data_IF_778038493120
#
_entry.id   IF_778038493120
#
_cell.length_a   1.000
_cell.length_b   1.000
_cell.length_c   1.000
_cell.angle_alpha   90.00
_cell.angle_beta   90.00
_cell.angle_gamma   90.00
#
_symmetry.space_group_name_H-M   'P 1'
#
loop_
_entity.id
_entity.type
_entity.pdbx_description
1 polymer ?
#
# COMPACT_ATOMS: atom_id res chain seq x y z
N UNK A 1 66.05 -9.98 45.42
CA UNK A 1 64.62 -10.01 44.79
C UNK A 1 64.30 -9.62 43.88
N UNK A 2 63.70 -10.47 43.20
CA UNK A 2 63.22 -10.24 42.11
C UNK A 2 61.68 -9.39 41.57
N UNK A 3 61.69 -8.66 40.70
CA UNK A 3 60.24 -7.84 41.09
C UNK A 3 59.38 -8.71 39.34
N UNK A 4 58.41 -9.25 39.77
CA UNK A 4 57.51 -9.78 38.62
C UNK A 4 56.67 -8.52 38.08
N UNK A 5 56.84 -9.04 36.81
CA UNK A 5 55.92 -8.15 35.91
C UNK A 5 54.64 -8.67 35.52
N UNK A 6 53.80 -7.77 35.55
CA UNK A 6 52.57 -7.74 35.65
C UNK A 6 51.60 -7.50 34.19
N UNK A 7 51.72 -8.71 33.27
CA UNK A 7 50.87 -7.56 31.90
C UNK A 7 49.72 -7.08 31.96
N UNK A 8 49.53 -6.61 31.17
CA UNK A 8 47.72 -5.91 31.61
C UNK A 8 47.02 -6.85 30.48
N UNK A 9 45.71 -7.12 30.34
CA UNK A 9 45.11 -7.80 29.48
C UNK A 9 44.29 -7.01 28.48
N UNK A 10 44.59 -7.31 27.51
CA UNK A 10 44.04 -6.91 25.71
C UNK A 10 42.65 -6.88 25.74
N UNK A 11 41.97 -5.66 25.95
CA UNK A 11 40.56 -5.53 25.97
C UNK A 11 39.91 -5.85 24.09
N UNK A 12 39.37 -6.91 23.94
CA UNK A 12 38.98 -6.49 22.55
C UNK A 12 37.13 -6.17 22.50
N UNK A 13 37.56 -4.75 22.15
CA UNK A 13 36.39 -4.30 21.93
C UNK A 13 35.75 -4.71 20.54
N UNK A 14 34.28 -6.23 20.93
CA UNK A 14 34.12 -6.46 19.92
C UNK A 14 32.67 -4.78 19.36
N UNK A 15 32.75 -4.62 18.15
CA UNK A 15 32.04 -3.23 17.80
C UNK A 15 30.68 -4.32 17.29
N UNK A 16 29.69 -4.16 17.83
CA UNK A 16 28.60 -5.11 17.38
C UNK A 16 27.64 -4.26 16.49
N UNK A 17 27.87 -4.33 14.76
CA UNK A 17 26.77 -3.39 13.98
C UNK A 17 25.71 -3.98 14.20
N UNK A 18 24.72 -2.96 14.86
CA UNK A 18 23.31 -3.58 14.85
C UNK A 18 22.59 -3.48 12.93
N UNK A 19 22.27 -4.55 12.77
CA UNK A 19 21.62 -5.38 11.74
C UNK A 19 20.59 -4.37 11.51
N UNK A 20 20.36 -3.11 11.56
CA UNK A 20 18.73 -2.50 11.26
C UNK A 20 17.74 -3.82 9.82
N UNK A 21 16.81 -4.78 10.58
CA UNK A 21 16.18 -4.98 9.99
C UNK A 21 15.13 -3.98 9.79
N UNK A 22 15.36 -3.83 8.13
CA UNK A 22 13.76 -3.10 8.10
C UNK A 22 12.66 -3.47 8.13
N UNK A 23 11.58 -3.40 9.40
CA UNK A 23 10.78 -3.98 9.25
C UNK A 23 10.10 -3.54 8.18
N UNK A 24 9.84 -4.48 7.08
CA UNK A 24 8.37 -4.43 6.62
C UNK A 24 7.62 -4.20 6.55
N UNK A 25 6.63 -2.97 6.52
CA UNK A 25 5.58 -2.50 7.45
C UNK A 25 4.51 -3.65 6.49
N UNK A 26 4.07 -4.44 7.27
CA UNK A 26 2.80 -5.53 7.02
C UNK A 26 1.63 -5.06 7.81
N UNK A 27 0.40 -4.41 7.05
CA UNK A 27 -0.56 -4.93 7.75
C UNK A 27 -1.54 -5.46 6.89
N UNK A 28 -2.51 -5.79 7.61
CA UNK A 28 -3.69 -6.81 8.11
C UNK A 28 -5.11 -6.26 7.90
N UNK A 29 -5.94 -6.26 7.22
CA UNK A 29 -7.08 -5.50 7.57
C UNK A 29 -8.44 -6.21 7.37
N UNK A 30 -9.14 -7.06 8.13
CA UNK A 30 -10.41 -8.34 7.68
C UNK A 30 -11.28 -7.16 7.53
N UNK A 31 -12.27 -8.12 6.65
CA UNK A 31 -13.78 -7.64 6.20
C UNK A 31 -14.70 -8.61 6.46
N UNK A 32 -15.91 -7.96 6.95
CA UNK A 32 -17.52 -9.16 7.10
C UNK A 32 -17.81 -9.70 5.99
N UNK A 33 -18.65 -10.99 5.65
CA UNK A 33 -19.26 -10.71 4.32
C UNK A 33 -20.47 -10.32 4.20
N UNK A 34 -20.45 -8.56 4.09
CA UNK A 34 -21.81 -8.43 4.23
C UNK A 34 -22.27 -7.40 2.72
N UNK A 35 -21.57 -8.24 1.56
CA UNK A 35 -22.05 -7.35 0.64
C UNK A 35 -22.15 -8.94 -0.59
N UNK A 36 -23.16 -8.58 -1.27
CA UNK A 36 -23.62 -10.13 -1.54
C UNK A 36 -22.84 -10.16 -3.68
N UNK A 37 -21.53 -9.49 -3.35
CA UNK A 37 -20.83 -9.13 -4.69
C UNK A 37 -20.24 -9.76 -4.82
N UNK A 38 -19.68 -10.00 -5.87
CA UNK A 38 -18.17 -11.04 -6.46
C UNK A 38 -16.94 -10.47 -6.01
N UNK A 39 -17.24 -8.93 -5.62
CA UNK A 39 -16.01 -8.20 -5.15
C UNK A 39 -15.90 -7.69 -3.60
N UNK A 40 -17.12 -8.83 -3.24
CA UNK A 40 -17.18 -8.42 -1.14
C UNK A 40 -15.82 -8.48 -0.68
N UNK A 41 -15.22 -7.83 -0.60
CA UNK A 41 -13.89 -8.08 0.53
C UNK A 41 -13.83 -9.28 1.61
N UNK A 42 -12.59 -9.67 1.94
CA UNK A 42 -12.71 -10.51 2.84
C UNK A 42 -11.14 -9.97 4.07
N UNK A 43 -10.18 -9.64 3.48
CA UNK A 43 -8.89 -9.16 3.55
C UNK A 43 -8.45 -8.10 2.76
N UNK A 44 -7.59 -6.91 3.19
CA UNK A 44 -6.87 -6.27 2.32
C UNK A 44 -5.46 -6.16 3.56
N UNK A 45 -4.34 -6.40 2.69
CA UNK A 45 -3.02 -6.29 3.04
C UNK A 45 -2.00 -5.24 2.36
N UNK A 46 -1.03 -4.53 3.09
CA UNK A 46 -0.13 -3.74 2.68
C UNK A 46 0.98 -4.59 2.89
N UNK A 47 2.04 -4.31 2.12
CA UNK A 47 3.02 -4.83 1.87
C UNK A 47 4.35 -4.40 1.62
N UNK A 48 5.89 -3.88 1.83
CA UNK A 48 6.72 -4.22 1.22
C UNK A 48 6.89 -2.31 0.03
N UNK A 49 8.28 -2.13 -0.10
CA UNK A 49 8.26 -0.90 -0.92
C UNK A 49 8.83 -1.15 -2.45
N UNK A 50 8.34 -0.87 -3.53
CA UNK A 50 7.13 0.09 -3.26
C UNK A 50 6.13 -0.93 -2.94
N UNK A 51 4.92 0.20 -2.22
CA UNK A 51 3.75 -0.74 -1.16
C UNK A 51 2.83 -1.42 -2.66
N UNK A 52 2.76 -2.60 -1.76
CA UNK A 52 1.71 -3.14 -2.41
C UNK A 52 0.24 -3.21 -2.20
N UNK A 53 -0.77 -3.08 -2.37
CA UNK A 53 -1.90 -3.71 -1.54
C UNK A 53 -2.41 -5.23 -2.77
N UNK A 54 -2.91 -5.86 -1.67
CA UNK A 54 -3.13 -7.28 -1.62
C UNK A 54 -4.68 -7.49 -1.13
N UNK A 55 -5.74 -7.41 -2.54
CA UNK A 55 -7.07 -7.19 -2.10
C UNK A 55 -7.68 -8.71 -2.13
N UNK A 56 -8.13 -9.63 -1.32
CA UNK A 56 -8.73 -10.39 -1.37
C UNK A 56 -10.39 -10.57 -1.14
N UNK A 57 -11.15 -11.60 -1.94
CA UNK A 57 -12.48 -11.13 -1.89
C UNK A 57 -12.95 -12.63 -1.31
N UNK A 58 -14.49 -12.28 -0.49
CA UNK A 58 -14.80 -14.03 -0.47
C UNK A 58 -15.54 -14.89 -1.45
N UNK A 59 -15.35 -14.29 -2.71
CA UNK A 59 -15.66 -15.11 -3.38
C UNK A 59 -15.20 -15.52 -5.18
N UNK A 60 -15.01 -16.76 -5.95
CA UNK A 60 -14.33 -16.41 -6.61
C UNK A 60 -14.52 -15.59 -8.10
N UNK A 61 -13.70 -15.11 -9.08
CA UNK A 61 -14.06 -14.35 -9.99
C UNK A 61 -12.89 -14.55 -10.92
N UNK A 62 -13.27 -14.16 -12.37
CA UNK A 62 -12.25 -13.87 -13.83
C UNK A 62 -12.24 -12.67 -13.65
N UNK A 63 -10.85 -12.40 -14.32
CA UNK A 63 -10.72 -11.11 -15.67
C UNK A 63 -12.00 -10.80 -16.02
N UNK A 64 -12.59 -12.08 -17.25
CA UNK A 64 -13.33 -11.68 -17.89
C UNK A 64 -14.82 -11.40 -17.10
N UNK A 65 -15.43 -12.25 -15.81
CA UNK A 65 -16.40 -11.91 -15.44
C UNK A 65 -16.78 -10.69 -14.39
N UNK A 66 -15.50 -9.88 -14.44
CA UNK A 66 -15.52 -8.66 -14.00
C UNK A 66 -15.21 -7.73 -15.02
N UNK A 67 -15.01 -7.81 -16.18
CA UNK A 67 -14.48 -6.90 -17.21
C UNK A 67 -15.78 -6.33 -17.49
N UNK A 68 -16.03 -4.91 -17.14
CA UNK A 68 -16.82 -3.97 -17.15
C UNK A 68 -18.32 -3.50 -16.76
N UNK A 69 -17.67 -4.44 -15.39
CA UNK A 69 -18.69 -4.59 -14.42
C UNK A 69 -18.27 -4.72 -12.91
N UNK A 70 -17.02 -4.84 -12.65
CA UNK A 70 -16.27 -4.82 -11.68
C UNK A 70 -15.03 -4.13 -11.38
N UNK A 71 -15.10 -3.25 -10.40
CA UNK A 71 -13.43 -1.77 -10.06
C UNK A 71 -13.35 -1.76 -8.60
N UNK A 72 -12.40 -2.07 -8.52
CA UNK A 72 -11.31 -1.44 -7.57
C UNK A 72 -10.87 -0.62 -6.81
N UNK A 73 -10.69 0.22 -6.16
CA UNK A 73 -10.16 1.59 -5.92
C UNK A 73 -9.37 1.17 -4.81
N UNK A 74 -8.35 1.71 -4.38
CA UNK A 74 -7.33 1.74 -3.17
C UNK A 74 -7.40 3.71 -3.23
N UNK A 75 -8.63 3.95 -2.25
CA UNK A 75 -8.09 5.80 -2.10
C UNK A 75 -6.86 5.93 -1.24
N UNK A 76 -6.60 7.34 -1.20
CA UNK A 76 -5.51 7.73 -0.26
C UNK A 76 -5.58 9.32 -0.25
N UNK A 77 -5.95 9.56 1.35
CA UNK A 77 -5.88 11.10 1.59
C UNK A 77 -4.16 10.97 2.29
N UNK A 78 -3.85 12.01 1.35
CA UNK A 78 -2.43 12.50 1.53
C UNK A 78 -1.83 14.14 2.05
N UNK A 79 -3.14 14.39 1.98
CA UNK A 79 -2.86 16.60 1.98
C UNK A 79 -3.66 16.58 3.17
N UNK A 80 -4.38 15.95 4.05
CA UNK A 80 -5.05 16.43 5.57
C UNK A 80 -6.50 17.07 4.93
N UNK A 81 -7.27 16.36 3.84
CA UNK A 81 -8.45 16.95 3.76
C UNK A 81 -10.07 15.58 4.33
N UNK A 82 -10.90 16.50 3.72
CA UNK A 82 -11.54 15.73 4.28
C UNK A 82 -12.38 14.43 3.50
N UNK A 83 -11.85 14.57 2.28
CA UNK A 83 -11.66 13.76 1.15
C UNK A 83 -9.92 13.33 0.94
N UNK A 84 -10.25 11.69 0.18
CA UNK A 84 -9.55 11.30 -0.60
C UNK A 84 -8.47 11.69 -1.81
N UNK A 85 -7.13 12.27 -1.70
CA UNK A 85 -6.37 13.18 -2.58
C UNK A 85 -6.08 12.06 -4.09
N UNK A 86 -6.23 11.00 -3.78
CA UNK A 86 -5.60 10.32 -4.68
C UNK A 86 -6.49 8.79 -4.63
N UNK A 87 -6.32 8.01 -6.19
CA UNK A 87 -6.83 6.49 -5.98
C UNK A 87 -6.57 5.56 -7.27
N UNK A 88 -5.75 4.44 -6.37
CA UNK A 88 -5.64 3.66 -7.90
C UNK A 88 -6.49 2.41 -8.40
N UNK A 89 -7.52 3.38 -9.64
CA UNK A 89 -8.22 2.32 -10.29
C UNK A 89 -7.81 0.89 -10.80
N UNK A 90 -8.50 -0.18 -10.22
CA UNK A 90 -7.89 -1.51 -10.75
C UNK A 90 -9.38 -2.11 -11.57
N UNK A 91 -9.14 -2.59 -12.77
CA UNK A 91 -9.95 -3.03 -13.44
C UNK A 91 -9.83 -3.94 -14.61
N UNK A 92 -10.89 -4.77 -15.53
CA UNK A 92 -10.38 -5.59 -16.56
C UNK A 92 -10.57 -5.75 -17.53
N UNK A 93 -9.96 -5.80 -18.21
CA UNK A 93 -10.18 -5.65 -19.89
C UNK A 93 -10.63 -7.22 -20.68
N UNK A 94 -11.15 -8.15 -19.52
CA UNK A 94 -11.74 -9.31 -20.10
C UNK A 94 -10.32 -10.30 -20.48
N UNK A 95 -9.67 -9.77 -21.02
CA UNK A 95 -7.56 -10.70 -20.89
C UNK A 95 -6.92 -10.99 -19.48
N UNK A 96 -6.83 -9.37 -18.83
CA UNK A 96 -5.90 -9.70 -17.67
C UNK A 96 -6.67 -8.05 -16.45
N UNK A 97 -5.88 -8.18 -15.95
CA UNK A 97 -6.17 -6.42 -14.93
C UNK A 97 -5.31 -5.31 -15.59
N UNK A 98 -5.87 -4.62 -15.80
CA UNK A 98 -5.36 -3.01 -15.87
C UNK A 98 -5.52 -2.35 -14.80
N UNK A 99 -4.76 -1.19 -14.56
CA UNK A 99 -4.42 -0.02 -13.16
C UNK A 99 -3.70 1.28 -13.49
N UNK A 100 -4.47 2.24 -12.71
CA UNK A 100 -3.83 3.61 -13.32
C UNK A 100 -4.14 3.89 -11.98
N UNK A 101 -2.99 5.15 -11.49
CA UNK A 101 -3.07 6.11 -10.44
C UNK A 101 -4.37 7.48 -11.21
N UNK A 102 -4.73 8.15 -10.71
CA UNK A 102 -5.15 9.14 -10.00
C UNK A 102 -5.52 10.52 -9.35
N UNK A 103 -5.55 11.51 -9.31
CA UNK A 103 -5.14 12.54 -8.38
C UNK A 103 -7.37 12.95 -8.91
N UNK A 104 -7.56 12.88 -7.93
CA UNK A 104 -9.04 13.20 -7.59
C UNK A 104 -9.22 14.59 -7.67
N UNK A 105 -9.45 15.14 -8.26
CA UNK A 105 -9.96 16.79 -8.63
C UNK A 105 -11.62 16.93 -8.56
N UNK A 106 -11.55 17.15 -6.82
CA UNK A 106 -13.19 17.58 -6.66
C UNK A 106 -14.26 18.12 -7.26
N UNK A 107 -13.54 19.46 -8.61
CA UNK A 107 -14.54 20.06 -9.11
C UNK A 107 -14.02 20.22 -10.28
N UNK A 108 -13.60 19.15 -10.93
CA UNK A 108 -12.66 19.12 -12.45
C UNK A 108 -12.55 16.96 -12.68
N UNK A 109 -12.35 17.13 -13.91
CA UNK A 109 -11.79 15.58 -14.12
C UNK A 109 -11.11 15.26 -13.82
N UNK A 110 -11.16 14.20 -13.27
CA UNK A 110 -9.76 13.40 -12.73
C UNK A 110 -8.53 13.13 -13.29
N UNK A 111 -7.40 13.28 -12.83
CA UNK A 111 -5.94 13.66 -13.65
C UNK A 111 -5.66 12.01 -13.41
N UNK A 112 -4.78 11.30 -14.43
CA UNK A 112 -4.28 10.28 -14.72
C UNK A 112 -2.79 10.54 -14.41
N UNK A 113 -2.26 9.81 -13.25
CA UNK A 113 -0.95 10.58 -13.42
C UNK A 113 0.11 9.51 -13.89
N UNK A 114 -0.38 7.74 -13.65
CA UNK A 114 0.60 6.91 -13.99
C UNK A 114 -0.47 5.66 -14.30
N UNK A 115 0.20 4.82 -15.18
CA UNK A 115 -0.39 3.38 -15.20
C UNK A 115 0.14 2.76 -14.07
N UNK A 116 -0.08 1.70 -12.95
CA UNK A 116 0.12 0.83 -12.42
C UNK A 116 0.08 -0.55 -12.54
N UNK A 117 1.36 -1.34 -12.00
CA UNK A 117 1.20 -2.83 -11.75
C UNK A 117 0.38 -3.23 -11.29
N UNK A 118 -1.00 -4.22 -12.29
CA UNK A 118 -1.87 -4.96 -11.19
C UNK A 118 -2.04 -6.27 -11.75
N UNK A 119 -2.28 -7.31 -10.92
CA UNK A 119 -2.15 -8.84 -11.42
C UNK A 119 -3.16 -9.54 -10.60
N UNK A 120 -3.65 -10.84 -10.92
CA UNK A 120 -4.19 -11.68 -10.09
C UNK A 120 -3.10 -12.62 -9.36
N UNK A 121 -3.42 -12.32 -8.36
CA UNK A 121 -2.64 -12.96 -7.44
C UNK A 121 -3.63 -14.64 -6.80
N UNK A 122 -4.64 -14.75 -7.06
CA UNK A 122 -5.07 -15.99 -7.11
C UNK A 122 -6.68 -15.96 -7.90
N UNK A 123 -7.67 -16.99 -7.51
CA UNK A 123 -9.21 -16.86 -8.02
C UNK A 123 -10.01 -15.70 -7.05
N UNK A 124 -9.60 -15.65 -5.97
CA UNK A 124 -9.95 -14.48 -5.14
C UNK A 124 -9.34 -13.12 -5.24
N UNK A 125 -8.19 -13.30 -5.48
CA UNK A 125 -6.96 -12.35 -5.08
C UNK A 125 -6.55 -10.81 -6.37
N UNK A 126 -5.99 -10.09 -6.08
CA UNK A 126 -5.09 -8.91 -6.96
C UNK A 126 -4.43 -7.86 -6.12
N UNK A 127 -3.49 -8.42 -6.77
CA UNK A 127 -2.36 -7.50 -6.07
C UNK A 127 -2.35 -6.32 -7.09
N UNK A 128 -1.45 -5.36 -6.40
CA UNK A 128 -1.19 -3.63 -7.40
C UNK A 128 0.03 -2.80 -6.18
N UNK A 129 0.65 -2.55 -7.45
CA UNK A 129 1.51 -1.91 -7.06
C UNK A 129 1.31 -0.42 -7.24
N UNK A 130 1.55 0.20 -6.09
CA UNK A 130 1.39 1.55 -5.90
C UNK A 130 2.56 2.41 -5.44
N UNK A 131 3.55 3.16 -6.36
CA UNK A 131 4.67 3.54 -5.43
C UNK A 131 4.32 5.22 -5.34
N UNK A 132 4.65 5.03 -3.57
CA UNK A 132 3.88 6.44 -2.61
C UNK A 132 4.85 7.72 -3.97
N UNK A 133 6.17 7.47 -4.23
CA UNK A 133 6.69 8.71 -4.93
C UNK A 133 6.04 8.83 -5.77
N UNK A 134 5.17 8.74 -6.41
CA UNK A 134 4.37 9.51 -7.17
C UNK A 134 3.09 10.02 -6.96
N UNK A 135 2.88 10.32 -5.76
CA UNK A 135 1.66 11.28 -5.00
C UNK A 135 2.98 12.21 -4.27
N UNK A 136 2.19 13.58 -4.10
CA UNK A 136 1.81 14.45 -2.61
C UNK A 136 1.59 13.76 -2.15
N UNK A 137 2.77 14.16 -0.57
CA UNK A 137 1.87 14.13 0.99
C UNK A 137 2.04 15.60 1.33
N UNK A 138 1.22 15.98 2.04
CA UNK A 138 1.31 17.05 2.91
C UNK A 138 2.41 16.93 3.58
N UNK A 139 3.27 18.46 4.00
CA UNK A 139 4.35 18.95 4.74
C UNK A 139 3.84 18.78 6.19
N UNK A 140 5.24 18.08 6.81
CA UNK A 140 5.28 17.42 8.31
C UNK A 140 3.59 16.42 8.39
N UNK A 141 3.55 15.68 7.45
CA UNK A 141 2.39 14.51 7.61
C UNK A 141 3.67 13.48 7.85
N UNK A 142 3.17 12.70 9.35
CA UNK A 142 3.58 11.07 9.58
C UNK A 142 3.19 9.92 8.81
N UNK A 143 2.46 10.25 8.45
CA UNK A 143 1.02 9.16 8.01
C UNK A 143 0.35 9.82 6.45
N UNK A 144 -0.30 8.38 6.06
CA UNK A 144 -1.22 8.76 5.16
C UNK A 144 -2.59 8.22 5.88
N UNK A 145 -4.11 8.23 5.19
CA UNK A 145 -5.37 7.08 5.37
C UNK A 145 -5.62 6.88 3.97
N UNK A 146 -6.12 5.39 4.32
CA UNK A 146 -6.15 4.68 3.29
C UNK A 146 -7.48 3.99 3.26
N UNK A 147 -8.14 3.53 2.39
CA UNK A 147 -9.41 2.41 2.16
C UNK A 147 -9.83 2.01 0.74
N UNK A 148 -9.99 0.81 0.69
CA UNK A 148 -10.49 0.09 -0.36
C UNK A 148 -12.31 0.01 -0.12
N UNK A 149 -12.41 0.19 -1.76
CA UNK A 149 -13.82 0.84 -2.20
C UNK A 149 -13.92 -0.68 -3.74
N UNK A 150 -14.57 -1.33 -3.65
CA UNK A 150 -14.86 -2.14 -4.84
C UNK A 150 -16.28 -1.65 -5.23
N UNK A 151 -16.61 -1.96 -6.88
CA UNK A 151 -18.32 -1.73 -7.11
C UNK A 151 -18.09 -3.25 -8.07
N UNK A 152 -19.17 -3.69 -7.94
CA UNK A 152 -19.44 -4.86 -8.54
C UNK A 152 -21.21 -5.02 -9.66
N UNK A 153 -21.19 -4.59 -10.77
CA UNK A 153 -22.86 -5.21 -11.21
C UNK A 153 -22.62 -6.59 -11.87
N UNK A 154 -23.74 -7.34 -11.46
CA UNK A 154 -24.03 -8.50 -12.29
C UNK A 154 -25.13 -9.18 -11.29
N UNK A 155 -25.25 -10.76 -11.50
CA UNK A 155 -25.49 -11.80 -11.03
C UNK A 155 -25.04 -11.53 -8.96
N UNK A 156 -26.18 -11.70 -8.66
CA UNK A 156 -26.18 -11.11 -7.00
C UNK A 156 -26.40 -9.62 -7.06
N UNK A 157 -26.28 -8.98 -7.74
CA UNK A 157 -26.19 -7.53 -7.21
C UNK A 157 -27.52 -7.04 -7.80
N UNK A 158 -28.50 -6.57 -7.50
CA UNK A 158 -29.81 -6.10 -9.03
C UNK A 158 -29.48 -4.71 -9.18
N UNK A 159 -28.86 -3.98 -8.60
CA UNK A 159 -28.24 -2.29 -9.12
C UNK A 159 -26.81 -2.92 -9.55
N UNK A 160 -26.01 -1.99 -7.86
CA UNK A 160 -24.79 -1.97 -7.60
C UNK A 160 -25.08 -2.46 -6.63
N UNK A 161 -23.60 -3.59 -6.07
CA UNK A 161 -23.13 -4.10 -4.50
C UNK A 161 -21.45 -2.65 -4.62
N UNK A 162 -21.72 -2.16 -3.52
CA UNK A 162 -20.46 -1.47 -3.34
C UNK A 162 -19.86 -2.25 -1.69
N UNK A 163 -19.08 -1.97 -1.45
CA UNK A 163 -18.49 -2.86 -0.29
C UNK A 163 -16.70 -1.44 0.06
N UNK A 164 -16.99 -1.34 1.16
CA UNK A 164 -15.63 -0.82 1.43
C UNK A 164 -15.10 -1.01 3.02
N UNK A 165 -13.89 -1.78 2.44
CA UNK A 165 -12.81 -2.39 3.18
C UNK A 165 -11.42 -1.85 3.82
N UNK A 166 -11.26 -1.17 4.92
CA UNK A 166 -12.74 -1.09 6.08
C UNK A 166 -13.25 0.07 5.98
N UNK A 167 -14.46 0.10 6.69
CA UNK A 167 -15.18 0.52 6.73
C UNK A 167 -14.97 2.15 6.81
N UNK A 168 -13.92 2.08 8.09
CA UNK A 168 -13.16 3.67 8.16
C UNK A 168 -11.68 3.80 7.99
N UNK A 169 -11.51 4.75 7.11
CA UNK A 169 -9.93 4.80 6.71
C UNK A 169 -8.82 4.09 7.91
N UNK A 170 -7.73 3.39 7.36
CA UNK A 170 -6.79 3.44 8.14
C UNK A 170 -6.23 3.85 7.96
N UNK A 171 -4.89 4.47 9.14
CA UNK A 171 -4.07 5.38 9.30
C UNK A 171 -2.57 4.58 8.91
N UNK A 172 -1.68 4.59 7.72
CA UNK A 172 -0.54 3.81 7.44
C UNK A 172 0.72 4.93 8.21
N UNK A 173 1.75 4.47 8.59
CA UNK A 173 2.73 5.46 8.61
C UNK A 173 3.97 5.27 7.19
N UNK A 174 4.13 6.61 6.52
CA UNK A 174 4.93 6.45 5.65
C UNK A 174 6.52 6.55 6.09
N UNK A 175 6.86 5.51 6.92
CA UNK A 175 8.04 4.67 7.48
C UNK A 175 9.02 5.88 7.37
N UNK A 176 10.26 5.82 7.77
CA UNK A 176 11.60 6.64 8.37
C UNK A 176 11.52 7.05 6.86
N UNK A 177 11.66 8.94 6.59
CA UNK A 177 12.57 8.89 5.74
C UNK A 177 13.97 9.20 5.34
N UNK A 178 14.42 8.77 4.08
CA UNK A 178 15.79 8.41 3.61
C UNK A 178 16.61 9.82 4.64
N UNK A 179 17.32 9.73 5.54
CA UNK A 179 18.27 11.21 6.10
C UNK A 179 18.97 11.27 4.60
N UNK A 180 19.12 12.59 5.06
CA UNK A 180 20.34 12.98 4.02
C UNK A 180 21.62 12.84 4.34
N UNK A 181 21.88 12.59 3.31
CA UNK A 181 23.92 11.63 2.69
C UNK A 181 24.52 13.02 3.13
N UNK A 182 25.44 12.61 4.39
CA UNK A 182 25.99 13.89 4.22
C UNK A 182 26.97 14.59 3.13
N UNK A 183 27.02 15.26 3.11
CA UNK A 183 27.98 15.88 1.70
C UNK A 183 29.28 15.70 2.31
N UNK A 184 30.63 15.17 1.52
CA UNK A 184 31.52 15.20 1.89
C UNK A 184 32.31 16.72 2.72
N UNK A 185 32.19 17.08 3.68
CA UNK A 185 33.32 18.42 3.70
C UNK A 185 34.67 18.16 3.40
N UNK A 186 35.18 18.82 2.05
CA UNK A 186 36.13 19.32 1.82
C UNK A 186 37.10 20.06 2.81
N UNK A 187 37.69 19.65 3.95
CA UNK A 187 39.12 20.68 4.81
C UNK A 187 39.51 20.92 3.77
N UNK A 188 39.88 22.46 3.63
CA UNK A 188 41.21 23.10 2.74
C UNK A 188 41.98 23.51 3.94
#
# INVERSE_FOLDING_TARGET
MRPRLVAPPLVLILVALPVLLALASHRDVRDDNDVKGRLDLRKVSTYGRPRVWHLETYDGWTSRRIWDRGYLLVHLDTLAGERFDYYALVSSNGKGMESALFRDRARKADYRIARLRAWRSSRRGVKVKLPLGKIQIAEGRSFFRWQIRTLFTGRGCRRSCIDFAPIAPVKEPLGPKPSPTPSPSSSN
#
